data_IF_189887242165
#
_entry.id   IF_189887242165
#
_cell.length_a   1.000
_cell.length_b   1.000
_cell.length_c   1.000
_cell.angle_alpha   90.00
_cell.angle_beta   90.00
_cell.angle_gamma   90.00
#
_symmetry.space_group_name_H-M   'P 1'
#
loop_
_entity.id
_entity.type
_entity.pdbx_description
1 polymer ?
#
# COMPACT_ATOMS: atom_id res chain seq x y z
N UNK A 1 47.24 6.46 -29.89
CA UNK A 1 46.65 5.91 -28.20
C UNK A 1 46.24 6.98 -27.47
N UNK A 2 45.48 6.96 -26.81
CA UNK A 2 44.44 7.65 -25.83
C UNK A 2 44.86 8.96 -24.75
N UNK A 3 44.17 9.88 -25.86
CA UNK A 3 44.20 11.32 -25.19
C UNK A 3 42.77 11.43 -24.41
N UNK A 4 42.85 11.15 -23.28
CA UNK A 4 41.68 11.46 -22.22
C UNK A 4 41.16 12.88 -22.35
N UNK A 5 40.17 13.39 -22.50
CA UNK A 5 39.56 14.38 -22.73
C UNK A 5 38.38 14.68 -21.30
N UNK A 6 39.75 15.39 -20.48
CA UNK A 6 38.64 16.02 -19.15
C UNK A 6 38.18 17.20 -19.59
N UNK A 7 36.61 16.72 -19.81
CA UNK A 7 35.65 17.57 -20.15
C UNK A 7 35.64 18.67 -19.10
N UNK A 8 35.86 19.30 -18.68
CA UNK A 8 35.46 20.22 -17.79
C UNK A 8 34.39 21.11 -18.69
N UNK A 9 33.56 21.03 -18.59
CA UNK A 9 31.93 22.02 -19.07
C UNK A 9 31.40 22.28 -17.40
N UNK A 10 32.40 23.52 -17.25
CA UNK A 10 31.78 24.51 -16.35
C UNK A 10 30.11 24.74 -17.07
N UNK A 11 29.43 24.15 -16.25
CA UNK A 11 27.54 24.76 -16.77
C UNK A 11 27.76 26.30 -16.62
N UNK A 12 27.66 26.97 -17.61
CA UNK A 12 27.12 28.43 -17.41
C UNK A 12 26.23 28.23 -17.04
N UNK A 13 25.86 28.82 -15.67
CA UNK A 13 24.55 28.92 -14.89
C UNK A 13 23.52 29.57 -15.37
N UNK A 14 22.82 28.69 -15.61
CA UNK A 14 21.20 29.19 -16.32
C UNK A 14 20.28 29.94 -15.58
N UNK A 15 20.23 31.10 -15.18
CA UNK A 15 19.42 31.66 -15.01
C UNK A 15 17.72 31.33 -14.77
N UNK A 16 17.89 30.52 -14.57
CA UNK A 16 16.67 29.03 -14.24
C UNK A 16 15.85 29.85 -12.98
N UNK A 17 14.54 30.24 -13.00
CA UNK A 17 13.82 30.65 -11.71
C UNK A 17 13.14 29.48 -11.08
N UNK A 18 14.50 29.21 -9.76
CA UNK A 18 13.88 27.49 -9.35
C UNK A 18 12.83 28.26 -8.29
N UNK A 19 11.48 27.47 -8.89
CA UNK A 19 10.52 27.09 -7.18
C UNK A 19 9.91 26.41 -7.59
N UNK A 20 10.77 24.89 -6.93
CA UNK A 20 9.74 23.73 -6.85
C UNK A 20 11.15 22.74 -6.21
N UNK A 21 10.81 22.66 -4.66
CA UNK A 21 11.05 21.86 -4.02
C UNK A 21 10.93 20.55 -5.13
N UNK A 22 11.79 19.50 -4.96
CA UNK A 22 11.49 18.27 -5.57
C UNK A 22 12.12 17.16 -4.84
N UNK A 23 10.97 17.21 -3.83
CA UNK A 23 11.20 16.46 -2.74
C UNK A 23 11.44 15.24 -2.84
N UNK A 24 12.96 14.50 -3.16
CA UNK A 24 13.06 13.33 -3.69
C UNK A 24 12.61 12.42 -2.92
N UNK A 25 12.18 11.58 -3.98
CA UNK A 25 11.24 10.31 -3.01
C UNK A 25 12.35 9.13 -2.50
N UNK A 26 11.90 8.97 -1.11
CA UNK A 26 13.30 7.97 -0.63
C UNK A 26 12.62 7.01 -0.99
N UNK A 27 13.39 6.59 -1.57
CA UNK A 27 13.35 5.05 -2.40
C UNK A 27 14.04 4.35 -1.26
N UNK A 28 13.35 3.33 -0.49
CA UNK A 28 13.61 2.02 0.30
C UNK A 28 13.98 1.27 -0.72
N UNK A 29 15.11 1.43 -0.82
CA UNK A 29 15.93 0.55 -1.51
C UNK A 29 16.17 -0.91 -0.31
N UNK A 30 15.53 -2.01 -0.80
CA UNK A 30 16.25 -2.87 -0.60
C UNK A 30 16.35 -3.24 0.82
N UNK A 31 15.53 -2.99 1.53
CA UNK A 31 15.71 -3.60 3.08
C UNK A 31 15.19 -5.01 3.20
N UNK A 32 16.07 -5.81 2.88
CA UNK A 32 15.68 -7.81 2.55
C UNK A 32 14.79 -7.89 3.91
N UNK A 33 13.55 -8.15 3.51
CA UNK A 33 12.54 -8.40 4.19
C UNK A 33 13.04 -9.85 4.96
N UNK A 34 13.69 -9.93 5.91
CA UNK A 34 13.74 -11.35 6.57
C UNK A 34 12.24 -11.33 6.94
N UNK A 35 11.95 -12.70 5.22
CA UNK A 35 10.66 -13.49 6.01
C UNK A 35 10.88 -14.12 7.22
N UNK A 36 10.21 -13.15 8.55
CA UNK A 36 9.84 -14.37 9.48
C UNK A 36 8.61 -14.65 9.66
N UNK A 37 8.59 -15.37 10.14
CA UNK A 37 7.27 -16.47 10.62
C UNK A 37 5.65 -15.79 10.37
N UNK A 38 6.07 -13.92 10.66
CA UNK A 38 4.82 -13.66 10.68
C UNK A 38 4.42 -13.17 9.46
N UNK A 39 5.45 -13.16 8.06
CA UNK A 39 5.18 -12.59 6.64
C UNK A 39 4.83 -13.45 6.26
N UNK A 40 5.22 -15.18 6.25
CA UNK A 40 4.42 -16.52 6.14
C UNK A 40 3.29 -16.89 6.63
N UNK A 41 2.50 -16.26 7.64
CA UNK A 41 1.22 -16.21 8.12
C UNK A 41 0.83 -14.90 7.96
N UNK A 42 1.08 -14.28 7.28
CA UNK A 42 -0.21 -12.82 6.89
C UNK A 42 -1.75 -12.79 7.27
N UNK A 43 -1.86 -13.86 5.61
CA UNK A 43 -2.50 -14.11 4.86
C UNK A 43 -4.17 -14.69 6.32
N UNK A 44 -3.25 -15.87 7.00
CA UNK A 44 -3.71 -16.41 8.74
C UNK A 44 -4.13 -15.19 9.38
N UNK A 45 -3.77 -14.18 9.36
CA UNK A 45 -3.45 -13.01 10.42
C UNK A 45 -4.74 -11.71 9.47
N UNK A 46 -4.55 -11.83 8.58
CA UNK A 46 -5.68 -10.93 7.56
C UNK A 46 -6.83 -11.43 8.50
N UNK A 47 -7.49 -12.83 7.83
CA UNK A 47 -8.59 -13.46 8.01
C UNK A 47 -9.12 -14.17 9.51
N UNK A 48 -7.73 -13.68 10.46
CA UNK A 48 -8.15 -14.16 11.85
C UNK A 48 -10.12 -13.36 11.89
N UNK A 49 -10.42 -14.35 13.22
CA UNK A 49 -11.95 -13.83 13.56
C UNK A 49 -11.47 -12.56 13.90
N UNK A 50 -10.61 -11.91 15.23
CA UNK A 50 -10.56 -10.69 15.29
C UNK A 50 -10.05 -9.89 15.09
N UNK A 51 -9.27 -9.71 13.75
CA UNK A 51 -8.98 -9.11 12.69
C UNK A 51 -10.23 -8.68 11.44
N UNK A 52 -10.75 -9.92 11.30
CA UNK A 52 -12.06 -9.14 10.73
C UNK A 52 -13.05 -9.05 11.46
N UNK A 53 -13.78 -9.32 12.51
CA UNK A 53 -14.46 -8.43 13.33
C UNK A 53 -13.96 -7.06 13.95
N UNK A 54 -13.24 -6.47 13.76
CA UNK A 54 -12.30 -5.06 14.47
C UNK A 54 -12.45 -4.76 12.74
N UNK A 55 -12.36 -5.00 12.00
CA UNK A 55 -12.66 -4.67 10.73
C UNK A 55 -14.04 -4.31 10.53
N UNK A 56 -15.08 -5.25 10.51
CA UNK A 56 -16.35 -5.02 10.39
C UNK A 56 -17.25 -3.74 11.23
N UNK A 57 -16.61 -3.93 12.57
CA UNK A 57 -16.86 -2.63 13.30
C UNK A 57 -16.40 -1.29 12.89
N UNK A 58 -15.16 -1.00 12.53
CA UNK A 58 -14.56 -0.08 11.50
C UNK A 58 -15.65 0.46 10.24
N UNK A 59 -15.43 -0.54 9.51
CA UNK A 59 -16.29 0.05 8.10
C UNK A 59 -17.75 0.10 8.84
N UNK A 60 -18.56 -0.36 9.88
CA UNK A 60 -19.58 0.07 9.99
C UNK A 60 -19.65 1.62 10.79
N UNK A 61 -18.70 2.00 11.56
CA UNK A 61 -18.67 3.38 11.99
C UNK A 61 -18.26 4.63 11.33
N UNK A 62 -18.05 3.99 9.92
CA UNK A 62 -17.18 5.02 9.34
C UNK A 62 -18.43 5.05 8.16
N UNK A 63 -19.42 4.38 7.94
CA UNK A 63 -20.78 4.98 7.19
C UNK A 63 -20.80 5.24 6.08
N UNK A 64 -19.45 4.72 5.44
CA UNK A 64 -19.32 4.69 3.73
C UNK A 64 -20.53 4.86 3.13
N UNK A 65 -20.41 5.29 1.56
CA UNK A 65 -21.37 5.31 0.62
C UNK A 65 -21.09 3.74 -0.23
N UNK A 66 -22.44 3.02 -0.63
CA UNK A 66 -22.19 1.95 -1.37
C UNK A 66 -21.19 1.82 -2.57
N UNK A 67 -20.47 0.63 -2.51
CA UNK A 67 -19.58 0.65 -3.30
C UNK A 67 -20.30 -0.09 -5.34
N UNK A 68 -19.57 -0.31 -6.04
CA UNK A 68 -20.11 -0.68 -7.24
C UNK A 68 -21.32 -1.29 -7.00
N UNK A 69 -21.25 -2.40 -6.30
CA UNK A 69 -21.85 -3.96 -6.26
C UNK A 69 -23.37 -3.04 -5.48
N UNK A 70 -23.16 -2.15 -4.83
CA UNK A 70 -24.54 -1.48 -4.20
C UNK A 70 -24.49 -1.58 -2.68
N UNK A 71 -23.91 -2.58 -2.26
CA UNK A 71 -24.17 -3.01 -1.08
C UNK A 71 -23.41 -2.19 -0.03
N UNK A 72 -24.70 -1.87 1.03
CA UNK A 72 -24.77 -0.74 2.22
C UNK A 72 -24.49 -1.68 3.28
N UNK A 73 -23.73 -1.35 4.21
CA UNK A 73 -23.00 -1.14 5.37
C UNK A 73 -23.76 -2.77 6.11
N UNK A 74 -25.00 -2.25 6.17
CA UNK A 74 -26.11 -3.50 6.62
C UNK A 74 -26.05 -4.32 6.12
N UNK A 75 -25.92 -4.83 4.92
CA UNK A 75 -25.97 -5.90 4.30
C UNK A 75 -24.78 -6.72 4.38
N UNK A 76 -23.61 -6.10 4.81
CA UNK A 76 -22.75 -6.67 4.92
C UNK A 76 -22.35 -7.86 5.86
N UNK A 77 -23.15 -8.16 7.09
CA UNK A 77 -23.39 -9.10 8.34
C UNK A 77 -24.15 -9.92 7.36
N UNK A 78 -25.16 -10.00 7.04
CA UNK A 78 -25.90 -11.22 6.50
C UNK A 78 -25.26 -11.80 5.39
N UNK A 79 -24.16 -11.02 4.19
CA UNK A 79 -23.81 -11.53 3.17
C UNK A 79 -23.02 -12.36 3.99
N UNK A 80 -21.68 -11.81 5.04
CA UNK A 80 -20.61 -12.80 5.46
C UNK A 80 -21.01 -14.19 6.23
N UNK A 81 -22.66 -14.15 6.52
CA UNK A 81 -22.50 -15.46 7.19
C UNK A 81 -23.28 -15.97 6.42
N UNK A 82 -23.47 -15.93 4.98
CA UNK A 82 -24.01 -16.66 4.13
C UNK A 82 -22.44 -17.26 3.33
N UNK A 83 -21.75 -16.56 2.89
CA UNK A 83 -20.21 -16.62 2.33
C UNK A 83 -19.15 -16.43 2.90
N UNK A 84 -19.49 -16.29 4.33
CA UNK A 84 -18.14 -16.13 5.24
C UNK A 84 -17.28 -17.42 4.99
N UNK A 85 -17.58 -18.58 4.98
CA UNK A 85 -16.80 -19.77 4.57
C UNK A 85 -15.81 -20.00 3.75
N UNK A 86 -16.60 -19.49 2.53
CA UNK A 86 -15.90 -19.53 1.20
C UNK A 86 -14.84 -18.50 1.20
N UNK A 87 -14.51 -17.54 2.13
CA UNK A 87 -13.44 -16.69 2.34
C UNK A 87 -12.21 -17.50 3.13
N UNK A 88 -12.57 -18.36 4.00
CA UNK A 88 -11.76 -18.97 4.71
C UNK A 88 -11.36 -20.48 4.14
N UNK A 89 -11.84 -21.05 3.04
CA UNK A 89 -11.22 -21.72 2.14
C UNK A 89 -10.26 -21.59 1.55
N UNK A 90 -9.15 -22.62 1.35
CA UNK A 90 -8.12 -22.13 0.56
C UNK A 90 -7.71 -23.34 -0.62
#
# INVERSE_FOLDING_TARGET
MIAEYRGNAGFLQRDSVEHEEYAGAHSLDSREIKVTEDVGNLLEKILSKDNMNSAYKRVKSNKGAAGIDGMTVDEVLPWLREHGEELLER
#
